data_IF_398319870307
#
_entry.id   IF_398319870307
#
_cell.length_a   1.000
_cell.length_b   1.000
_cell.length_c   1.000
_cell.angle_alpha   90.00
_cell.angle_beta   90.00
_cell.angle_gamma   90.00
#
_symmetry.space_group_name_H-M   'P 1'
#
loop_
_entity.id
_entity.type
_entity.pdbx_description
1 polymer ?
#
# COMPACT_ATOMS: atom_id res chain seq x y z
N UNK A 1 -8.37 15.09 12.12
CA UNK A 1 -9.43 14.81 11.96
C UNK A 1 -9.59 13.67 12.61
N UNK A 2 -8.74 12.60 13.25
CA UNK A 2 -8.38 12.12 13.67
C UNK A 2 -7.40 11.17 14.50
N UNK A 3 -7.18 11.22 16.08
CA UNK A 3 -6.24 11.41 16.97
C UNK A 3 -6.37 9.92 17.46
N UNK A 4 -5.71 9.28 17.88
CA UNK A 4 -5.47 8.29 18.95
C UNK A 4 -4.26 8.39 19.32
N UNK A 5 -3.99 8.52 21.02
CA UNK A 5 -3.06 8.85 21.99
C UNK A 5 -2.56 7.47 23.05
N UNK A 6 -1.32 7.07 22.96
CA UNK A 6 -1.56 5.83 24.22
C UNK A 6 -2.75 4.92 24.37
N UNK A 7 -3.33 4.51 23.12
CA UNK A 7 -4.22 4.13 23.51
C UNK A 7 -4.14 2.43 23.59
N UNK A 8 -4.72 2.37 24.46
CA UNK A 8 -4.93 0.12 25.29
C UNK A 8 -5.96 0.16 25.25
N UNK A 9 -6.23 -1.39 24.45
CA UNK A 9 -7.14 -2.47 24.77
C UNK A 9 -7.13 -3.71 24.27
N UNK A 10 -7.00 -4.22 26.17
CA UNK A 10 -6.82 -5.60 26.49
C UNK A 10 -8.11 -6.77 26.49
N UNK A 11 -8.02 -7.84 25.56
CA UNK A 11 -8.98 -8.42 25.69
C UNK A 11 -8.58 -10.17 27.36
N UNK A 12 -7.91 -10.21 27.65
CA UNK A 12 -7.17 -11.23 28.40
C UNK A 12 -5.99 -10.54 29.22
N UNK A 13 -5.99 -10.77 30.82
CA UNK A 13 -4.80 -10.45 31.58
C UNK A 13 -3.50 -12.07 31.39
N UNK A 14 -3.90 -12.85 30.67
CA UNK A 14 -3.19 -13.99 30.20
C UNK A 14 -1.95 -13.86 29.68
N UNK A 15 -0.74 -14.31 29.34
CA UNK A 15 0.82 -14.29 28.58
C UNK A 15 0.45 -14.10 26.91
N UNK A 16 -0.48 -14.77 26.31
CA UNK A 16 -0.85 -14.47 25.41
C UNK A 16 -1.60 -12.69 25.43
N UNK A 17 -0.84 -11.67 24.97
CA UNK A 17 -1.50 -10.47 24.57
C UNK A 17 -2.24 -10.42 23.21
N UNK A 18 -3.74 -9.80 23.85
CA UNK A 18 -4.45 -9.79 22.64
C UNK A 18 -5.17 -8.52 22.67
N UNK A 19 -5.47 -7.65 21.86
CA UNK A 19 -5.66 -6.03 21.71
C UNK A 19 -4.42 -4.96 21.10
N UNK A 20 -4.78 -4.44 21.77
CA UNK A 20 -3.89 -2.94 21.29
C UNK A 20 -3.96 -2.15 22.32
N UNK A 21 -2.16 -1.92 22.18
CA UNK A 21 -1.11 -1.43 23.68
C UNK A 21 -0.40 -0.10 22.91
N UNK A 22 -0.61 0.91 23.73
CA UNK A 22 0.00 2.28 23.48
C UNK A 22 0.36 2.46 21.93
N UNK A 23 -0.95 2.27 21.20
CA UNK A 23 -1.17 3.14 20.27
C UNK A 23 -1.36 4.34 20.01
N UNK A 24 -0.13 5.06 19.12
CA UNK A 24 -0.52 6.68 19.14
C UNK A 24 -0.06 6.92 17.27
N UNK A 25 -0.82 7.14 16.78
CA UNK A 25 -1.18 8.24 15.38
C UNK A 25 -2.10 9.24 15.51
N UNK A 26 -1.97 9.47 13.92
CA UNK A 26 -3.22 11.00 13.45
C UNK A 26 -3.45 10.31 12.09
N UNK A 27 -4.47 10.68 11.70
CA UNK A 27 -5.10 10.54 10.11
C UNK A 27 -5.60 11.76 9.97
N UNK A 28 -5.39 12.47 8.90
CA UNK A 28 -5.37 13.91 8.09
C UNK A 28 -6.55 13.33 7.28
N UNK A 29 -7.68 14.30 6.77
CA UNK A 29 -8.31 14.20 5.95
C UNK A 29 -7.81 14.39 4.24
N UNK A 30 -8.27 12.84 4.28
CA UNK A 30 -8.16 12.02 2.15
C UNK A 30 -6.75 11.41 1.97
N UNK A 31 -6.41 11.26 3.88
CA UNK A 31 -5.59 10.29 3.90
C UNK A 31 -5.49 8.42 4.11
N UNK A 32 -4.78 7.97 2.57
CA UNK A 32 -4.98 6.68 2.98
C UNK A 32 -4.18 5.70 4.13
N UNK A 33 -4.55 5.14 4.63
CA UNK A 33 -3.74 4.34 5.98
C UNK A 33 -3.79 2.59 5.30
N UNK A 34 -3.09 1.77 5.07
CA UNK A 34 -2.76 0.42 5.30
C UNK A 34 -2.48 -0.04 6.45
N UNK A 35 -2.70 -0.70 7.34
CA UNK A 35 -2.57 -1.45 8.39
C UNK A 35 -2.16 -2.90 7.94
N UNK A 36 -1.22 -3.42 8.44
CA UNK A 36 -0.55 -4.17 7.94
C UNK A 36 0.31 -4.98 9.52
N UNK A 37 0.46 -6.61 9.15
CA UNK A 37 0.56 -7.05 10.03
C UNK A 37 0.47 -8.87 10.74
N UNK A 38 0.85 -9.75 11.02
CA UNK A 38 0.15 -11.18 11.35
C UNK A 38 -0.90 -11.15 12.01
N UNK A 39 -1.44 -12.18 12.17
CA UNK A 39 -3.00 -12.44 12.16
C UNK A 39 -2.71 -12.54 13.98
N UNK A 40 -3.35 -12.08 14.44
CA UNK A 40 -3.65 -12.00 16.20
C UNK A 40 -2.51 -10.68 16.58
N UNK A 41 -2.24 -9.89 15.65
CA UNK A 41 -1.33 -8.45 15.54
C UNK A 41 -2.22 -7.16 16.41
N UNK A 42 -3.51 -7.66 16.42
CA UNK A 42 -4.54 -6.51 16.68
C UNK A 42 -5.25 -5.20 16.15
N UNK A 43 -4.95 -5.90 14.28
CA UNK A 43 -5.69 -5.18 13.42
C UNK A 43 -6.96 -5.24 13.43
N UNK A 44 -7.93 -5.86 13.61
CA UNK A 44 -9.34 -5.57 13.84
C UNK A 44 -9.29 -5.12 15.38
N UNK A 45 -8.75 -5.38 16.27
CA UNK A 45 -9.29 -4.47 17.36
C UNK A 45 -9.02 -3.24 17.67
N UNK A 46 -8.08 -2.66 16.44
CA UNK A 46 -7.65 -1.77 16.23
C UNK A 46 -9.17 -0.50 15.26
N UNK A 47 -9.43 -1.19 14.34
CA UNK A 47 -10.32 -0.63 13.13
C UNK A 47 -11.88 -0.81 14.71
N UNK A 48 -11.71 -1.52 15.12
CA UNK A 48 -13.21 -1.54 15.87
C UNK A 48 -13.14 -0.75 16.93
N UNK A 49 -12.29 -0.44 17.79
CA UNK A 49 -11.84 0.83 18.65
C UNK A 49 -12.02 2.28 17.61
N UNK A 50 -11.58 2.22 16.49
CA UNK A 50 -11.32 3.38 15.95
C UNK A 50 -12.88 3.68 15.58
N UNK A 51 -14.05 2.55 15.12
CA UNK A 51 -15.07 2.55 14.95
C UNK A 51 -15.97 2.62 16.09
N UNK A 52 -15.87 2.93 17.11
CA UNK A 52 -16.60 2.91 18.63
C UNK A 52 -17.15 1.94 18.68
N UNK A 53 -16.92 0.39 18.25
CA UNK A 53 -17.29 -0.70 18.52
C UNK A 53 -16.78 -1.36 19.70
N UNK A 54 -15.72 -1.24 20.00
CA UNK A 54 -14.86 -1.07 21.33
C UNK A 54 -14.27 0.33 22.14
N UNK A 55 -14.49 0.07 24.17
CA UNK A 55 -14.57 1.32 24.63
C UNK A 55 -12.39 0.35 25.02
N UNK A 56 -11.37 1.62 24.92
CA UNK A 56 -10.37 2.22 25.18
C UNK A 56 -10.11 1.09 26.58
N UNK A 57 -9.11 0.74 27.02
CA UNK A 57 -8.82 0.70 28.43
C UNK A 57 -8.60 1.88 29.21
N UNK A 58 -7.29 2.15 28.40
CA UNK A 58 -6.70 3.63 28.87
C UNK A 58 -5.87 4.44 27.39
N UNK A 59 -5.54 5.59 27.71
CA UNK A 59 -5.41 6.14 26.46
C UNK A 59 -6.66 7.01 26.26
N UNK A 60 -6.59 7.67 24.72
CA UNK A 60 -7.68 8.97 24.29
C UNK A 60 -7.48 8.76 22.95
N UNK A 61 -8.90 8.73 21.95
CA UNK A 61 -9.16 8.53 21.12
C UNK A 61 -9.95 10.32 20.82
N UNK A 62 -9.89 10.68 19.92
CA UNK A 62 -10.25 12.35 19.63
C UNK A 62 -10.61 11.79 17.92
N UNK A 63 -11.59 12.43 17.44
CA UNK A 63 -12.24 12.56 16.60
C UNK A 63 -13.33 13.71 16.44
N UNK A 64 -12.85 14.79 15.24
CA UNK A 64 -13.61 16.08 15.25
C UNK A 64 -14.78 15.87 14.91
N UNK A 65 -15.08 16.98 15.83
CA UNK A 65 -16.73 16.93 15.85
C UNK A 65 -17.66 16.73 14.40
N UNK A 66 -18.41 16.07 14.59
CA UNK A 66 -19.66 15.96 13.29
C UNK A 66 -18.65 14.73 11.65
N UNK A 67 -17.78 13.94 12.74
CA UNK A 67 -17.27 13.01 11.64
C UNK A 67 -17.97 11.85 11.58
N UNK A 68 -18.49 11.09 10.28
CA UNK A 68 -18.84 9.97 10.51
C UNK A 68 -18.66 8.94 9.82
N UNK A 69 -17.91 7.92 10.88
CA UNK A 69 -17.51 6.91 10.49
C UNK A 69 -17.64 6.03 10.07
N UNK A 70 -17.78 4.87 8.78
CA UNK A 70 -18.06 4.07 8.27
C UNK A 70 -17.22 2.69 8.74
N UNK A 71 -17.73 1.31 9.74
CA UNK A 71 -17.23 0.09 9.49
C UNK A 71 -17.89 -1.13 8.19
N UNK A 72 -17.09 -1.48 7.40
CA UNK A 72 -17.27 -2.69 7.10
C UNK A 72 -15.93 -3.65 7.56
N UNK A 73 -16.58 -4.78 8.40
CA UNK A 73 -16.32 -6.02 8.65
C UNK A 73 -15.76 -7.21 7.95
N UNK A 74 -14.88 -7.97 8.33
CA UNK A 74 -14.67 -9.26 7.10
C UNK A 74 -15.56 -9.85 6.70
N UNK A 75 -16.86 -10.28 8.04
CA UNK A 75 -18.32 -10.97 7.36
C UNK A 75 -19.27 -10.31 6.82
N UNK A 76 -19.07 -8.98 5.98
CA UNK A 76 -19.83 -7.99 5.76
C UNK A 76 -21.18 -7.90 5.87
N UNK A 77 -21.98 -8.50 6.77
CA UNK A 77 -22.97 -8.85 7.73
C UNK A 77 -24.42 -7.95 6.68
N UNK A 78 -24.79 -7.99 5.46
CA UNK A 78 -26.06 -7.50 5.07
C UNK A 78 -26.70 -8.28 5.99
N UNK A 79 -28.18 -7.21 6.05
CA UNK A 79 -29.34 -7.54 5.96
C UNK A 79 -29.86 -8.65 5.38
N UNK A 80 -30.55 -9.98 6.12
CA UNK A 80 -30.37 -11.03 5.16
C UNK A 80 -32.35 -10.88 4.42
N UNK A 81 -32.98 -10.21 5.26
CA UNK A 81 -34.32 -10.23 4.93
C UNK A 81 -34.77 -8.73 4.18
N UNK A 82 -34.23 -8.36 3.90
CA UNK A 82 -33.77 -6.58 3.12
C UNK A 82 -32.63 -7.01 1.54
N UNK A 83 -33.47 -6.81 0.77
CA UNK A 83 -33.30 -6.70 -1.20
C UNK A 83 -31.55 -5.63 -1.15
N UNK A 84 -30.68 -5.37 -2.12
CA UNK A 84 -30.10 -5.03 -2.29
C UNK A 84 -30.26 -3.74 -1.64
N UNK A 85 -30.91 -2.91 -2.58
CA UNK A 85 -31.67 -1.43 -2.76
C UNK A 85 -31.89 -1.26 -1.08
N UNK A 86 -32.59 -1.67 -0.49
CA UNK A 86 -33.12 -1.66 0.98
C UNK A 86 -31.92 -1.51 2.10
N UNK A 87 -30.76 -2.70 1.49
CA UNK A 87 -29.84 -2.38 2.46
C UNK A 87 -28.37 -1.64 2.39
N UNK A 88 -29.15 -0.62 1.43
CA UNK A 88 -28.13 1.18 0.97
C UNK A 88 -28.56 2.04 1.48
N UNK A 89 -29.80 2.22 1.44
CA UNK A 89 -31.22 2.98 1.71
C UNK A 89 -31.56 3.32 3.23
N UNK A 90 -31.46 2.05 3.96
CA UNK A 90 -31.95 1.78 5.64
C UNK A 90 -31.55 3.06 6.33
N UNK A 91 -29.95 2.78 6.20
CA UNK A 91 -29.33 3.90 7.20
C UNK A 91 -29.76 5.50 6.95
N UNK A 92 -28.86 5.69 5.92
CA UNK A 92 -29.78 7.44 5.06
C UNK A 92 -31.03 7.69 5.49
N UNK A 93 -31.77 6.68 5.33
CA UNK A 93 -33.59 7.42 5.75
C UNK A 93 -34.09 7.23 6.65
N UNK A 94 -33.41 6.24 8.19
CA UNK A 94 -33.29 6.93 9.47
C UNK A 94 -32.57 8.17 9.54
N UNK A 95 -31.77 8.18 9.25
CA UNK A 95 -30.82 9.98 9.60
C UNK A 95 -31.77 10.79 8.64
N UNK A 96 -33.01 10.57 7.65
CA UNK A 96 -33.39 11.75 7.28
C UNK A 96 -34.42 11.45 6.16
N UNK A 97 -35.93 11.49 6.93
CA UNK A 97 -36.93 10.80 6.61
C UNK A 97 -37.64 11.68 5.92
N UNK A 98 -37.06 13.11 5.56
CA UNK A 98 -37.68 13.98 4.33
C UNK A 98 -37.53 14.14 3.02
N UNK A 99 -36.17 12.70 2.72
CA UNK A 99 -35.38 12.83 1.61
C UNK A 99 -35.39 11.18 1.17
N UNK A 100 -36.22 11.05 0.81
CA UNK A 100 -36.39 9.00 0.51
C UNK A 100 -36.37 8.96 -1.00
N UNK A 101 -37.27 9.37 -1.08
CA UNK A 101 -36.91 9.62 -3.25
C UNK A 101 -35.52 9.99 -3.54
N UNK A 102 -35.28 10.85 -3.09
CA UNK A 102 -33.49 11.32 -3.42
C UNK A 102 -32.61 10.53 -3.22
N UNK A 103 -32.89 9.72 -2.03
CA UNK A 103 -31.69 8.43 -1.20
C UNK A 103 -31.47 7.43 -2.04
N UNK A 104 -33.33 7.00 -2.56
CA UNK A 104 -33.76 5.90 -3.63
C UNK A 104 -32.70 5.95 -5.08
N UNK A 105 -32.37 7.68 -5.18
CA UNK A 105 -32.29 8.10 -6.47
C UNK A 105 -30.84 7.22 -6.72
N UNK A 106 -30.20 7.84 -5.20
CA UNK A 106 -28.64 8.07 -4.71
C UNK A 106 -28.33 6.70 -4.96
N UNK A 107 -28.83 5.82 -4.34
CA UNK A 107 -28.57 4.41 -4.30
C UNK A 107 -28.90 3.69 -5.88
N UNK A 108 -29.60 3.93 -6.58
CA UNK A 108 -29.69 3.21 -7.84
C UNK A 108 -27.97 3.81 -8.98
N UNK A 109 -28.38 5.19 -8.64
CA UNK A 109 -27.07 5.23 -9.66
C UNK A 109 -25.52 4.96 -8.52
N UNK A 110 -25.56 4.58 -7.80
CA UNK A 110 -24.04 4.20 -7.15
C UNK A 110 -24.15 2.57 -7.74
N UNK A 111 -25.69 1.55 -7.40
CA UNK A 111 -25.75 0.67 -8.11
C UNK A 111 -25.30 0.58 -9.23
N UNK A 112 -25.72 1.60 -10.42
CA UNK A 112 -25.02 1.47 -11.90
C UNK A 112 -23.95 1.89 -11.87
N UNK A 113 -23.24 2.65 -11.33
CA UNK A 113 -21.59 2.96 -11.29
C UNK A 113 -20.88 1.93 -10.78
N UNK A 114 -21.59 0.97 -9.95
CA UNK A 114 -20.58 -0.16 -9.77
C UNK A 114 -21.17 -1.66 -10.66
N UNK A 115 -21.89 -1.56 -11.57
CA UNK A 115 -22.19 -2.94 -12.34
C UNK A 115 -23.46 -3.93 -11.52
N UNK A 116 -23.83 -3.23 -10.61
CA UNK A 116 -24.83 -3.86 -9.51
C UNK A 116 -26.69 -3.61 -9.89
N UNK A 117 -26.77 -2.95 -10.72
CA UNK A 117 -28.07 -2.42 -10.96
C UNK A 117 -28.80 -3.85 -11.45
N UNK A 118 -28.79 -4.75 -11.84
CA UNK A 118 -29.41 -5.94 -11.91
C UNK A 118 -30.10 -6.48 -10.55
N UNK A 119 -29.31 -6.48 -9.53
CA UNK A 119 -29.01 -7.12 -8.44
C UNK A 119 -30.12 -5.87 -7.40
N UNK A 120 -30.79 -4.87 -7.91
CA UNK A 120 -31.30 -4.29 -6.77
C UNK A 120 -32.02 -4.73 -6.18
N UNK A 121 -32.86 -5.57 -6.51
CA UNK A 121 -34.33 -6.10 -5.83
C UNK A 121 -33.87 -7.80 -5.06
N UNK A 122 -32.59 -7.95 -5.32
CA UNK A 122 -32.19 -9.51 -5.02
C UNK A 122 -31.67 -9.02 -3.54
N UNK A 123 -32.10 -10.54 -2.89
CA UNK A 123 -31.11 -10.58 -1.26
C UNK A 123 -30.07 -11.05 -1.51
N UNK A 124 -29.25 -10.88 -0.54
CA UNK A 124 -28.11 -11.30 -0.24
C UNK A 124 -28.08 -12.57 -0.27
N UNK A 125 -28.75 -13.37 -0.22
CA UNK A 125 -28.73 -15.16 -0.30
C UNK A 125 -28.38 -15.47 -1.80
N UNK A 126 -29.13 -14.65 -2.81
CA UNK A 126 -29.07 -14.59 -4.19
C UNK A 126 -27.20 -14.35 -4.65
N UNK A 127 -26.92 -13.69 -3.77
CA UNK A 127 -25.75 -13.06 -4.29
C UNK A 127 -24.10 -13.72 -4.08
N UNK A 128 -23.31 -13.63 -4.94
CA UNK A 128 -22.20 -13.90 -5.07
C UNK A 128 -21.41 -13.58 -3.72
N UNK A 129 -20.18 -14.06 -3.29
CA UNK A 129 -19.63 -13.59 -2.10
C UNK A 129 -18.95 -11.81 -2.58
N UNK A 130 -18.61 -11.74 -3.66
CA UNK A 130 -17.78 -10.66 -3.93
C UNK A 130 -19.14 -9.42 -4.40
N UNK A 131 -20.22 -9.79 -5.20
CA UNK A 131 -21.02 -9.16 -5.13
C UNK A 131 -21.70 -8.49 -3.88
N UNK A 132 -21.90 -9.47 -2.85
CA UNK A 132 -22.15 -9.23 -0.83
C UNK A 132 -21.42 -7.88 -0.86
N UNK A 133 -20.17 -8.26 -0.99
CA UNK A 133 -18.69 -7.87 -0.40
C UNK A 133 -19.02 -6.10 -0.94
N UNK A 134 -19.23 -5.95 -2.19
CA UNK A 134 -19.98 -4.82 -2.99
C UNK A 134 -20.59 -3.84 -2.49
N UNK A 135 -21.75 -4.69 -1.89
CA UNK A 135 -23.21 -3.94 -1.79
C UNK A 135 -22.91 -3.51 0.08
N UNK A 136 -22.14 -4.56 0.50
CA UNK A 136 -21.66 -3.99 1.54
C UNK A 136 -20.67 -2.49 1.81
N UNK A 137 -19.77 -2.66 1.12
CA UNK A 137 -19.03 -1.32 0.69
C UNK A 137 -19.77 -0.27 0.25
N UNK A 138 -20.98 -0.13 -0.61
CA UNK A 138 -22.19 0.38 -0.94
C UNK A 138 -23.01 1.61 -0.22
N UNK A 139 -23.21 0.36 0.60
CA UNK A 139 -23.86 0.47 2.05
C UNK A 139 -23.53 1.28 3.01
N UNK A 140 -22.15 1.20 3.82
CA UNK A 140 -21.07 1.69 3.93
C UNK A 140 -20.98 3.77 3.76
N UNK A 141 -21.05 3.33 1.93
CA UNK A 141 -20.61 5.07 1.72
C UNK A 141 -22.05 5.37 1.18
N UNK A 142 -22.61 4.81 1.55
CA UNK A 142 -24.55 5.80 1.25
C UNK A 142 -24.68 6.67 2.92
N UNK A 143 -24.54 6.49 3.58
CA UNK A 143 -24.25 7.52 4.96
C UNK A 143 -23.15 8.67 4.38
N UNK A 144 -22.61 8.45 3.72
CA UNK A 144 -21.84 9.52 3.44
C UNK A 144 -20.42 9.84 4.47
N UNK A 145 -19.63 9.00 4.75
CA UNK A 145 -19.16 8.81 6.09
C UNK A 145 -17.80 9.63 5.54
N UNK A 146 -17.34 10.66 6.83
CA UNK A 146 -15.80 11.01 6.35
C UNK A 146 -14.61 10.17 6.14
N UNK A 147 -15.03 8.71 7.22
CA UNK A 147 -13.65 7.61 7.10
C UNK A 147 -14.30 6.85 6.99
N UNK A 148 -13.89 5.52 6.11
CA UNK A 148 -13.90 4.11 6.14
C UNK A 148 -12.89 3.28 6.57
N UNK A 149 -13.70 2.66 7.42
CA UNK A 149 -12.78 1.41 8.06
C UNK A 149 -13.00 0.13 7.55
N UNK A 150 -12.18 -0.34 6.65
CA UNK A 150 -12.18 -1.61 5.73
C UNK A 150 -11.23 -2.73 6.71
N UNK A 151 -11.82 -3.72 7.48
CA UNK A 151 -10.84 -5.34 7.43
C UNK A 151 -11.19 -6.52 6.92
N UNK A 152 -9.85 -6.95 6.81
CA UNK A 152 -10.01 -7.87 5.52
C UNK A 152 -11.38 -8.00 4.72
N UNK A 153 -11.95 -6.98 3.79
CA UNK A 153 -12.69 -7.01 3.37
C UNK A 153 -12.34 -8.45 2.30
N UNK A 154 -11.27 -8.33 2.02
CA UNK A 154 -11.03 -9.53 0.46
C UNK A 154 -10.84 -10.78 1.25
N UNK A 155 -10.80 -11.34 2.02
CA UNK A 155 -9.94 -12.60 2.67
C UNK A 155 -10.46 -14.10 2.42
N UNK A 156 -11.78 -13.86 2.18
CA UNK A 156 -12.85 -14.90 2.01
C UNK A 156 -13.38 -14.67 0.16
N UNK A 157 -12.64 -14.10 -0.44
CA UNK A 157 -13.26 -14.15 -1.85
C UNK A 157 -11.45 -14.89 -2.46
N UNK A 158 -12.12 -15.34 -3.78
CA UNK A 158 -11.30 -16.13 -4.87
C UNK A 158 -10.57 -14.64 -5.81
N UNK A 159 -9.51 -15.06 -6.45
CA UNK A 159 -8.38 -14.19 -6.74
C UNK A 159 -9.71 -12.83 -7.90
N UNK A 160 -10.51 -13.37 -9.12
CA UNK A 160 -11.29 -12.36 -9.71
C UNK A 160 -12.15 -11.79 -8.87
N UNK A 161 -12.72 -12.13 -7.80
CA UNK A 161 -13.96 -11.33 -6.97
C UNK A 161 -13.19 -10.06 -6.08
N UNK A 162 -11.79 -10.94 -5.47
CA UNK A 162 -10.79 -10.01 -5.30
C UNK A 162 -10.50 -8.65 -5.54
N UNK A 163 -9.96 -8.61 -6.96
CA UNK A 163 -10.05 -7.51 -8.21
C UNK A 163 -11.40 -6.89 -7.99
N UNK A 164 -12.25 -6.87 -8.18
CA UNK A 164 -13.50 -6.53 -8.77
C UNK A 164 -13.43 -5.57 -7.09
N UNK A 165 -13.51 -6.16 -6.01
CA UNK A 165 -13.50 -5.37 -4.74
C UNK A 165 -12.04 -4.43 -5.02
N UNK A 166 -11.16 -4.81 -4.83
CA UNK A 166 -10.06 -3.54 -4.81
C UNK A 166 -10.41 -2.83 -5.93
N UNK A 167 -11.00 -2.81 -7.19
CA UNK A 167 -11.49 -2.03 -8.24
C UNK A 167 -12.16 -0.96 -7.78
N UNK A 168 -13.30 -1.17 -6.84
CA UNK A 168 -14.57 -0.11 -6.06
C UNK A 168 -13.47 0.53 -4.82
N UNK A 169 -12.96 0.04 -4.81
CA UNK A 169 -12.12 0.71 -3.36
C UNK A 169 -11.17 1.87 -3.60
N UNK A 170 -10.29 1.42 -4.94
CA UNK A 170 -9.80 2.09 -5.70
C UNK A 170 -10.64 3.57 -6.28
N UNK A 171 -11.75 3.40 -6.76
CA UNK A 171 -12.44 4.26 -7.12
C UNK A 171 -12.98 5.03 -6.14
N UNK A 172 -13.04 4.84 -4.78
CA UNK A 172 -13.47 5.28 -3.54
C UNK A 172 -12.57 6.25 -3.04
N UNK A 173 -10.91 5.62 -3.11
CA UNK A 173 -10.25 6.20 -3.11
C UNK A 173 -9.52 7.45 -4.25
N UNK A 174 -10.02 7.39 -5.31
CA UNK A 174 -10.23 8.45 -6.05
C UNK A 174 -11.11 9.99 -6.04
N UNK A 175 -12.27 9.20 -5.20
CA UNK A 175 -13.38 10.50 -5.24
C UNK A 175 -13.03 10.82 -3.73
N UNK A 176 -11.83 10.43 -2.70
CA UNK A 176 -11.06 11.71 -2.10
C UNK A 176 -11.62 11.17 -0.52
N UNK A 177 -11.94 9.86 -0.57
CA UNK A 177 -12.45 9.25 1.17
C UNK A 177 -10.99 8.96 1.37
N UNK A 178 -11.05 9.49 2.81
CA UNK A 178 -9.83 8.90 4.66
C UNK A 178 -10.23 7.30 4.51
N UNK A 179 -9.34 6.51 4.15
CA UNK A 179 -9.47 5.14 4.76
C UNK A 179 -8.44 4.69 5.56
N UNK A 180 -9.19 3.66 6.23
CA UNK A 180 -7.90 2.80 7.15
C UNK A 180 -8.54 1.38 6.71
N UNK A 181 -7.40 1.08 6.25
CA UNK A 181 -7.43 -0.48 5.36
C UNK A 181 -6.43 -1.45 6.13
N UNK A 182 -7.08 -2.74 6.59
CA UNK A 182 -6.78 -4.01 7.06
C UNK A 182 -6.76 -5.02 5.70
N UNK A 183 -5.83 -5.12 5.25
CA UNK A 183 -5.82 -6.43 4.50
C UNK A 183 -4.09 -7.27 4.63
N UNK A 184 -4.37 -8.54 3.50
CA UNK A 184 -3.14 -8.91 3.13
C UNK A 184 -2.70 -8.99 1.42
N UNK A 185 -3.23 -8.28 1.34
CA UNK A 185 -2.85 -7.72 -0.32
C UNK A 185 -1.80 -7.00 -0.21
N UNK A 186 -0.24 -7.10 -0.36
CA UNK A 186 0.41 -6.02 -0.39
C UNK A 186 0.64 -5.46 -1.91
N UNK A 187 0.52 -6.16 -2.96
CA UNK A 187 0.47 -4.76 -4.17
C UNK A 187 -0.65 -4.19 -3.80
N UNK A 188 -1.43 -4.28 -3.76
CA UNK A 188 -3.01 -3.58 -3.12
C UNK A 188 -2.61 -2.59 -2.47
N UNK A 189 -2.38 -2.51 -1.08
CA UNK A 189 -1.71 -1.80 -0.18
C UNK A 189 -0.94 -0.32 -0.36
N UNK A 190 0.12 -1.34 -1.02
CA UNK A 190 1.58 -0.21 -1.95
C UNK A 190 0.75 0.58 -3.19
N UNK A 191 -0.36 -0.22 -3.84
CA UNK A 191 -0.95 0.95 -5.28
C UNK A 191 -2.16 2.31 -4.34
N UNK A 192 -2.12 2.20 -3.23
CA UNK A 192 -3.33 2.99 -2.85
C UNK A 192 -3.11 3.31 -1.41
N UNK A 193 -2.23 3.20 -1.19
CA UNK A 193 -2.03 3.46 0.70
C UNK A 193 -0.95 5.05 0.62
N UNK A 194 -1.30 6.09 1.00
CA UNK A 194 -0.08 6.88 1.32
C UNK A 194 0.45 6.51 2.32
N UNK A 195 0.89 5.99 3.46
CA UNK A 195 1.13 5.64 4.39
C UNK A 195 0.95 3.83 4.76
N UNK A 196 1.84 3.44 5.91
CA UNK A 196 1.79 2.19 6.04
C UNK A 196 1.94 1.91 7.48
N UNK A 197 1.29 1.63 8.46
CA UNK A 197 1.21 0.72 10.01
C UNK A 197 1.21 -0.42 9.65
N UNK A 198 2.51 -0.38 10.12
CA UNK A 198 2.80 -2.40 10.75
C UNK A 198 2.81 -2.68 12.43
N UNK A 199 1.46 -3.57 12.48
CA UNK A 199 1.10 -3.72 13.83
C UNK A 199 2.32 -5.23 14.37
N UNK A 200 2.31 -4.97 15.88
CA UNK A 200 3.01 -6.58 16.20
C UNK A 200 2.86 -6.26 17.63
N UNK A 201 1.90 -7.53 18.07
CA UNK A 201 1.48 -7.84 19.63
C UNK A 201 1.00 -6.58 20.01
N UNK A 202 0.05 -6.61 19.68
CA UNK A 202 -1.03 -5.07 19.50
C UNK A 202 -0.03 -3.41 19.20
N UNK A 203 1.14 -3.38 18.95
CA UNK A 203 1.89 -2.33 19.17
C UNK A 203 2.15 -1.40 18.05
N UNK A 204 2.19 -0.71 17.41
CA UNK A 204 3.33 0.07 16.14
C UNK A 204 4.69 -0.18 16.07
N UNK A 205 4.97 -1.13 16.04
CA UNK A 205 6.41 -1.65 14.88
C UNK A 205 6.98 -0.58 14.26
N UNK A 206 6.02 -0.03 13.07
CA UNK A 206 6.55 1.22 12.06
C UNK A 206 5.66 1.64 11.86
N UNK A 207 5.38 2.95 11.00
CA UNK A 207 5.07 3.51 10.64
C UNK A 207 5.62 4.91 9.78
N UNK A 208 4.73 4.72 8.51
CA UNK A 208 5.85 5.18 7.42
C UNK A 208 4.89 5.83 6.21
N UNK A 209 5.52 6.62 5.77
CA UNK A 209 5.11 6.58 4.08
C UNK A 209 5.27 5.32 3.01
N UNK A 210 4.38 5.11 2.69
CA UNK A 210 4.35 3.58 1.52
C UNK A 210 5.47 3.99 1.12
N UNK A 211 6.42 4.74 0.32
CA UNK A 211 7.58 5.12 -0.78
C UNK A 211 8.82 4.70 0.68
N UNK A 212 8.43 5.27 1.83
CA UNK A 212 9.65 4.59 2.74
C UNK A 212 9.90 3.41 3.29
N UNK A 213 8.59 2.82 2.89
CA UNK A 213 7.85 1.33 4.10
C UNK A 213 9.05 -0.04 3.86
N UNK A 214 9.62 0.14 2.24
CA UNK A 214 10.44 -0.85 1.70
C UNK A 214 11.98 -0.58 2.13
N UNK A 215 12.29 0.94 2.89
CA UNK A 215 13.43 0.92 2.86
C UNK A 215 14.41 0.07 3.90
N UNK A 216 15.68 0.25 3.74
CA UNK A 216 16.74 -0.27 4.88
C UNK A 216 16.78 -0.22 6.35
N UNK A 217 16.25 0.45 6.56
CA UNK A 217 16.00 1.07 7.95
C UNK A 217 14.10 0.17 8.44
N UNK A 218 13.91 -0.55 7.42
CA UNK A 218 13.07 -1.70 8.12
C UNK A 218 13.26 -2.95 9.23
N UNK A 219 12.17 -2.70 10.20
CA UNK A 219 12.71 -3.81 10.95
C UNK A 219 12.89 -4.97 10.33
N UNK A 220 13.50 -6.41 11.36
CA UNK A 220 13.95 -7.63 10.42
C UNK A 220 12.52 -8.07 10.32
N UNK A 221 11.59 -7.85 11.44
CA UNK A 221 10.43 -8.49 11.42
C UNK A 221 9.05 -8.34 10.27
N UNK A 222 9.38 -6.37 9.79
CA UNK A 222 8.77 -6.42 8.73
C UNK A 222 9.29 -6.75 7.60
N UNK A 223 10.50 -6.74 7.42
CA UNK A 223 11.22 -7.37 6.24
C UNK A 223 11.13 -9.05 5.91
N UNK A 224 10.99 -9.71 6.91
CA UNK A 224 10.33 -11.24 6.96
C UNK A 224 9.45 -11.20 6.74
N UNK A 225 8.17 -10.55 6.91
CA UNK A 225 6.71 -10.52 6.40
C UNK A 225 6.67 -10.08 5.33
N UNK A 226 7.09 -9.13 4.52
CA UNK A 226 7.38 -8.68 3.23
C UNK A 226 7.86 -9.97 2.44
N UNK A 227 8.45 -10.78 2.62
CA UNK A 227 8.97 -12.26 2.57
C UNK A 227 8.18 -12.88 2.52
N UNK A 228 7.49 -13.29 3.20
CA UNK A 228 6.17 -14.31 3.76
C UNK A 228 5.02 -14.06 2.40
N UNK A 229 4.82 -12.99 2.35
CA UNK A 229 3.99 -12.24 1.59
C UNK A 229 4.13 -12.11 0.10
N UNK A 230 5.11 -12.18 -0.49
CA UNK A 230 5.98 -11.91 -1.91
C UNK A 230 5.92 -13.28 -2.32
N UNK A 231 5.74 -14.31 -1.20
CA UNK A 231 5.74 -16.17 -1.71
C UNK A 231 4.07 -16.47 -2.03
N UNK A 232 3.14 -15.06 -1.91
CA UNK A 232 1.94 -15.32 -2.14
C UNK A 232 1.26 -14.79 -2.91
N UNK A 233 1.86 -13.24 -3.13
CA UNK A 233 1.86 -11.95 -4.85
C UNK A 233 2.84 -12.74 -5.36
N UNK A 234 2.04 -12.97 -6.63
CA UNK A 234 2.82 -13.50 -7.98
C UNK A 234 3.19 -12.05 -8.63
N UNK A 235 2.76 -10.99 -8.16
CA UNK A 235 3.17 -9.52 -8.70
C UNK A 235 4.88 -9.22 -7.90
N UNK A 236 4.74 -10.00 -7.12
CA UNK A 236 6.23 -9.81 -6.33
C UNK A 236 7.26 -10.72 -6.13
N UNK A 237 8.29 -10.29 -6.35
CA UNK A 237 9.21 -11.64 -6.87
C UNK A 237 10.75 -11.16 -5.56
N UNK A 238 11.13 -11.95 -4.87
CA UNK A 238 12.28 -11.61 -4.11
C UNK A 238 13.70 -12.28 -4.83
N UNK A 239 14.89 -11.88 -4.77
CA UNK A 239 16.15 -12.54 -5.02
C UNK A 239 17.15 -11.73 -4.30
N UNK A 240 17.50 -13.50 -3.50
CA UNK A 240 18.22 -13.21 -2.55
C UNK A 240 19.51 -13.82 -2.45
N UNK A 241 20.79 -12.89 -2.28
CA UNK A 241 22.30 -13.05 -2.20
C UNK A 241 22.85 -13.16 -3.83
N UNK A 242 24.41 -13.00 -3.65
CA UNK A 242 25.08 -12.44 -5.01
C UNK A 242 24.88 -12.92 -6.77
N UNK A 243 24.69 -14.54 -6.22
CA UNK A 243 24.77 -15.09 -7.26
C UNK A 243 23.06 -14.70 -8.00
N UNK A 244 21.80 -14.99 -7.28
CA UNK A 244 20.70 -14.13 -7.80
C UNK A 244 20.80 -12.58 -8.38
N UNK A 245 21.14 -11.60 -7.57
CA UNK A 245 21.63 -10.63 -7.72
C UNK A 245 22.25 -10.40 -9.01
N UNK A 246 23.31 -10.87 -9.15
CA UNK A 246 23.82 -10.73 -10.24
C UNK A 246 22.89 -11.36 -12.05
N UNK A 247 22.52 -12.61 -11.53
CA UNK A 247 21.86 -13.00 -12.72
C UNK A 247 20.40 -12.19 -12.94
N UNK A 248 19.90 -11.41 -12.18
CA UNK A 248 18.87 -10.96 -12.33
C UNK A 248 19.07 -9.50 -13.30
N UNK A 249 20.28 -8.57 -13.02
CA UNK A 249 20.61 -7.43 -13.33
C UNK A 249 20.87 -7.84 -14.98
N UNK A 250 21.63 -9.30 -14.98
CA UNK A 250 22.01 -9.43 -16.02
C UNK A 250 20.53 -9.86 -17.32
N UNK A 251 19.93 -10.54 -16.92
CA UNK A 251 18.58 -10.86 -16.94
C UNK A 251 17.79 -9.16 -17.85
N UNK A 252 17.64 -8.30 -16.92
CA UNK A 252 16.98 -7.06 -16.78
C UNK A 252 17.14 -6.62 -17.88
N UNK A 253 18.92 -6.10 -18.29
CA UNK A 253 18.82 -5.47 -18.74
C UNK A 253 19.32 -5.81 -20.51
N UNK A 254 19.16 -7.12 -20.56
CA UNK A 254 19.03 -8.07 -21.68
C UNK A 254 17.22 -8.27 -21.91
N UNK A 255 16.39 -7.94 -21.09
CA UNK A 255 14.58 -7.96 -21.41
C UNK A 255 14.60 -6.47 -21.88
N UNK A 256 15.22 -5.70 -21.27
CA UNK A 256 14.57 -3.98 -21.58
C UNK A 256 15.05 -3.76 -22.72
N UNK A 257 13.41 -2.61 -23.07
CA UNK A 257 13.78 -2.16 -24.73
C UNK A 257 14.82 -1.31 -24.81
N UNK A 258 15.25 -1.14 -25.92
CA UNK A 258 16.41 -0.36 -26.63
C UNK A 258 15.60 1.26 -26.39
N UNK A 259 16.42 2.24 -25.81
CA UNK A 259 16.31 3.59 -25.29
C UNK A 259 15.76 3.65 -24.43
N UNK A 260 15.41 2.52 -23.66
CA UNK A 260 14.75 2.91 -22.28
C UNK A 260 15.59 3.64 -21.27
N UNK A 261 14.47 4.28 -20.10
CA UNK A 261 15.60 4.74 -19.16
C UNK A 261 15.20 4.28 -17.99
N UNK A 262 16.56 4.11 -16.99
CA UNK A 262 15.99 3.38 -15.40
C UNK A 262 16.34 4.47 -14.49
N UNK A 263 15.17 4.63 -13.59
CA UNK A 263 15.63 5.82 -12.37
C UNK A 263 15.58 5.10 -11.26
N UNK A 264 16.87 5.59 -11.14
CA UNK A 264 17.54 5.36 -9.40
C UNK A 264 17.26 6.42 -8.40
N UNK A 265 16.65 6.47 -6.82
CA UNK A 265 16.55 6.94 -5.93
C UNK A 265 17.44 6.39 -5.18
N UNK A 266 18.32 7.20 -4.38
CA UNK A 266 19.25 6.44 -3.21
C UNK A 266 20.11 5.78 -3.94
N UNK A 267 20.53 6.28 -5.04
CA UNK A 267 22.20 5.64 -5.43
C UNK A 267 22.66 5.06 -4.03
N UNK A 268 23.26 4.15 -4.06
CA UNK A 268 24.54 3.92 -3.72
C UNK A 268 25.87 3.35 -3.92
N UNK A 269 26.21 4.15 -5.13
CA UNK A 269 27.82 3.85 -5.76
C UNK A 269 28.32 2.66 -5.48
N UNK A 270 29.20 2.28 -4.52
CA UNK A 270 30.67 1.08 -4.33
C UNK A 270 29.43 -0.02 -4.19
N UNK A 271 28.30 0.10 -3.57
CA UNK A 271 27.41 -0.91 -2.75
C UNK A 271 26.83 -2.16 -3.40
N UNK A 272 26.40 -1.17 -5.04
CA UNK A 272 25.93 -1.59 -6.21
C UNK A 272 27.04 -2.60 -7.01
N UNK A 273 28.01 -1.79 -7.16
CA UNK A 273 29.35 -1.93 -8.03
C UNK A 273 29.95 -3.67 -7.66
N UNK A 274 30.31 -3.22 -6.29
CA UNK A 274 30.83 -4.37 -5.59
C UNK A 274 29.77 -5.82 -5.91
N UNK A 275 28.94 -5.86 -5.41
CA UNK A 275 28.37 -7.11 -5.99
C UNK A 275 28.21 -7.54 -7.24
N UNK A 276 28.36 -6.67 -8.23
CA UNK A 276 27.91 -6.98 -9.43
C UNK A 276 29.68 -7.53 -10.15
N UNK A 277 30.67 -6.89 -9.56
CA UNK A 277 32.58 -7.27 -9.93
C UNK A 277 32.47 -7.51 -11.54
N UNK A 278 33.03 -8.83 -11.98
CA UNK A 278 33.47 -8.94 -13.16
C UNK A 278 31.91 -9.04 -13.89
N UNK A 279 31.03 -8.78 -13.82
CA UNK A 279 29.44 -8.87 -14.09
C UNK A 279 28.91 -7.51 -14.68
N UNK A 280 29.99 -6.58 -14.18
CA UNK A 280 29.62 -5.31 -14.07
C UNK A 280 30.01 -4.93 -15.92
N UNK A 281 31.07 -5.33 -16.12
CA UNK A 281 31.67 -4.96 -17.94
C UNK A 281 30.90 -5.68 -18.83
N UNK A 282 30.26 -6.54 -18.38
CA UNK A 282 29.42 -7.18 -19.69
C UNK A 282 27.87 -6.95 -19.38
N UNK A 283 27.29 -6.76 -17.86
CA UNK A 283 25.86 -5.34 -18.06
C UNK A 283 26.17 -4.07 -18.94
N UNK A 284 27.37 -3.29 -18.66
CA UNK A 284 27.68 -2.20 -19.25
C UNK A 284 27.36 -2.29 -20.84
N UNK A 285 28.21 -3.38 -20.91
CA UNK A 285 28.16 -3.14 -23.16
C UNK A 285 27.10 -3.51 -23.14
N UNK A 286 25.99 -4.38 -22.46
CA UNK A 286 24.64 -4.29 -23.16
C UNK A 286 23.80 -3.17 -22.95
N UNK A 287 24.36 -2.42 -21.54
CA UNK A 287 23.08 -1.56 -21.45
C UNK A 287 23.48 -0.24 -22.68
N UNK A 288 24.92 0.18 -22.80
CA UNK A 288 25.51 1.22 -23.37
C UNK A 288 25.06 0.50 -25.28
N UNK A 289 25.08 -0.54 -25.91
CA UNK A 289 24.45 -1.01 -26.86
C UNK A 289 23.06 -0.74 -27.18
N UNK A 290 22.19 -1.25 -26.39
CA UNK A 290 20.90 -0.56 -26.41
C UNK A 290 20.42 0.88 -26.05
N UNK A 291 21.10 1.63 -25.56
CA UNK A 291 21.02 3.03 -25.76
C UNK A 291 19.81 3.65 -24.51
N UNK A 292 20.38 2.70 -23.24
CA UNK A 292 19.83 2.56 -22.03
C UNK A 292 20.33 3.90 -21.18
N UNK A 293 19.47 4.45 -20.42
CA UNK A 293 19.96 5.99 -19.69
C UNK A 293 20.01 5.15 -18.66
N UNK A 294 20.47 6.07 -17.49
CA UNK A 294 20.18 5.64 -16.30
C UNK A 294 20.13 7.32 -15.72
N UNK A 295 19.09 7.66 -14.75
CA UNK A 295 18.91 9.06 -14.27
C UNK A 295 18.59 8.90 -12.77
N UNK A 296 19.65 9.34 -12.36
CA UNK A 296 19.92 9.03 -11.05
C UNK A 296 19.78 10.37 -9.86
N UNK A 297 19.37 9.74 -8.80
CA UNK A 297 19.11 10.62 -7.23
C UNK A 297 20.05 9.83 -6.52
N UNK A 298 21.58 10.62 -6.23
CA UNK A 298 22.01 10.01 -4.96
C UNK A 298 22.57 11.10 -3.58
N UNK A 299 22.46 10.52 -2.77
CA UNK A 299 22.70 11.08 -1.50
C UNK A 299 24.71 11.61 -1.14
N UNK A 300 25.32 10.62 -1.51
CA UNK A 300 26.58 10.70 -1.67
C UNK A 300 27.16 10.15 -3.30
N UNK A 301 27.91 10.95 -3.74
CA UNK A 301 28.68 10.93 -5.25
C UNK A 301 30.16 9.90 -4.71
N UNK A 302 30.08 8.62 -4.72
CA UNK A 302 31.30 7.65 -4.93
C UNK A 302 31.75 8.22 -5.47
N UNK A 303 33.09 7.79 -6.26
CA UNK A 303 34.03 7.67 -6.82
C UNK A 303 33.91 7.31 -8.17
N UNK A 304 32.98 5.85 -8.08
CA UNK A 304 32.67 5.05 -9.32
C UNK A 304 31.38 6.41 -10.11
N UNK A 305 30.47 6.56 -9.49
CA UNK A 305 29.57 7.43 -9.89
C UNK A 305 29.99 8.81 -10.57
N UNK A 306 31.08 9.05 -9.96
CA UNK A 306 31.74 10.48 -10.61
C UNK A 306 32.73 10.23 -12.02
N UNK A 307 33.19 8.78 -12.11
CA UNK A 307 33.80 8.25 -12.97
C UNK A 307 32.57 8.20 -14.75
N UNK A 308 31.40 7.40 -14.19
CA UNK A 308 30.67 7.28 -14.86
C UNK A 308 29.43 8.79 -15.88
N UNK A 309 29.61 9.31 -14.72
CA UNK A 309 28.82 10.50 -15.20
C UNK A 309 30.08 11.36 -16.14
N UNK A 310 31.42 11.13 -16.33
CA UNK A 310 32.41 11.69 -17.04
C UNK A 310 32.74 10.40 -18.44
N UNK A 311 32.28 9.69 -18.16
CA UNK A 311 33.15 8.84 -19.41
C UNK A 311 31.58 8.04 -19.85
N UNK A 312 30.42 8.62 -19.93
CA UNK A 312 29.19 8.53 -20.48
C UNK A 312 28.09 9.06 -20.31
N UNK A 313 28.08 10.64 -20.63
CA UNK A 313 27.34 11.92 -20.30
C UNK A 313 25.60 11.43 -20.74
N UNK A 314 26.22 11.03 -21.87
CA UNK A 314 24.34 10.88 -22.55
C UNK A 314 23.79 9.24 -21.77
N UNK A 315 24.18 8.38 -21.47
CA UNK A 315 23.66 7.65 -20.92
C UNK A 315 23.38 7.38 -19.22
N UNK A 316 24.27 8.65 -18.79
CA UNK A 316 24.05 8.38 -17.05
C UNK A 316 23.84 10.05 -17.12
N UNK A 317 22.89 10.64 -16.12
CA UNK A 317 22.21 11.74 -15.61
C UNK A 317 22.34 11.99 -13.84
N UNK A 318 23.38 12.64 -13.58
CA UNK A 318 22.81 12.48 -11.63
C UNK A 318 22.64 13.78 -11.67
N UNK A 319 21.83 13.79 -10.19
CA UNK A 319 21.83 14.86 -9.69
C UNK A 319 21.88 14.26 -8.16
N UNK A 320 22.47 15.42 -7.06
CA UNK A 320 22.57 15.16 -5.73
C UNK A 320 21.66 15.88 -4.88
N UNK A 321 21.26 15.19 -3.51
CA UNK A 321 20.39 15.40 -2.74
C UNK A 321 21.28 16.35 -1.74
N UNK A 322 20.88 18.03 -1.40
CA UNK A 322 21.60 19.23 -0.67
C UNK A 322 22.17 18.35 0.84
N UNK A 323 21.29 17.14 1.42
CA UNK A 323 21.84 16.44 2.30
C UNK A 323 22.46 15.18 2.39
N UNK A 324 23.41 14.72 2.66
CA UNK A 324 24.34 13.23 2.98
C UNK A 324 23.26 12.56 3.42
N UNK A 325 22.55 11.64 3.18
CA UNK A 325 21.60 10.69 4.19
C UNK A 325 22.78 8.67 3.61
N UNK A 326 23.27 8.26 4.59
CA UNK A 326 23.24 6.72 4.23
C UNK A 326 22.43 6.32 4.07
N UNK A 327 21.86 5.68 2.75
CA UNK A 327 20.88 5.07 2.85
C UNK A 327 21.70 3.53 2.22
N UNK A 328 21.10 2.40 2.89
CA UNK A 328 21.48 1.14 2.78
C UNK A 328 20.74 0.62 1.44
N UNK A 329 19.84 1.15 1.20
CA UNK A 329 18.98 0.65 0.11
C UNK A 329 18.70 1.55 -1.32
N UNK A 330 18.50 1.29 -2.37
CA UNK A 330 18.03 2.27 -3.49
C UNK A 330 16.38 1.54 -3.94
N UNK A 331 15.95 2.52 -4.86
CA UNK A 331 15.22 2.13 -5.58
C UNK A 331 15.21 2.10 -7.17
N UNK A 332 14.93 1.17 -8.49
CA UNK A 332 14.43 1.47 -9.22
C UNK A 332 13.52 1.75 -10.10
N UNK A 333 12.47 2.58 -10.96
CA UNK A 333 11.35 2.38 -11.64
C UNK A 333 11.75 2.20 -12.67
N UNK A 334 11.38 1.22 -13.57
CA UNK A 334 11.02 0.92 -15.45
C UNK A 334 10.17 0.73 -16.02
N UNK A 335 9.68 0.91 -16.61
CA UNK A 335 7.87 0.40 -17.44
C UNK A 335 6.89 0.17 -16.39
N UNK A 336 6.45 -0.44 -15.98
CA UNK A 336 5.25 -1.03 -14.72
C UNK A 336 6.22 -1.65 -13.77
N UNK A 337 7.46 -1.86 -13.66
CA UNK A 337 7.78 -2.08 -12.62
C UNK A 337 9.20 -1.31 -11.55
N UNK A 338 8.80 -1.79 -9.93
CA UNK A 338 9.61 -1.46 -9.13
C UNK A 338 10.56 -2.24 -8.55
N UNK A 339 11.95 -2.17 -8.34
CA UNK A 339 12.71 -2.59 -7.70
C UNK A 339 13.64 -2.17 -6.66
N UNK A 340 13.30 -2.32 -5.57
CA UNK A 340 13.94 -2.08 -3.77
C UNK A 340 15.16 -3.04 -4.05
N UNK A 341 16.10 -2.65 -3.86
CA UNK A 341 17.58 -3.22 -3.68
C UNK A 341 18.22 -3.19 -2.12
N UNK A 342 18.42 -4.22 -1.25
CA UNK A 342 19.02 -3.77 0.09
C UNK A 342 20.48 -4.44 0.10
N UNK A 343 21.55 -3.79 0.56
CA UNK A 343 22.78 -4.19 0.16
C UNK A 343 23.15 -4.30 1.78
N UNK A 344 22.75 -4.98 2.08
CA UNK A 344 23.46 -5.93 3.93
C UNK A 344 24.62 -6.87 3.67
N UNK A 345 24.16 -8.10 4.54
CA UNK A 345 25.32 -9.01 4.65
C UNK A 345 24.69 -9.68 2.80
N UNK A 346 23.93 -9.92 2.94
CA UNK A 346 23.71 -9.87 1.32
C UNK A 346 22.46 -9.35 0.77
N UNK A 347 23.27 -9.23 -0.74
CA UNK A 347 22.49 -8.44 -1.55
C UNK A 347 20.68 -9.08 -1.84
N UNK A 348 19.69 -8.16 -1.42
CA UNK A 348 18.69 -8.36 -1.67
C UNK A 348 17.89 -7.87 -2.57
N UNK A 349 17.08 -8.38 -3.68
CA UNK A 349 15.88 -7.35 -4.69
C UNK A 349 14.71 -8.09 -4.59
N UNK A 350 13.98 -6.92 -4.06
CA UNK A 350 12.48 -7.32 -4.19
C UNK A 350 11.95 -6.21 -5.24
N UNK A 351 11.34 -7.33 -6.31
CA UNK A 351 10.77 -6.81 -7.12
C UNK A 351 9.44 -6.91 -7.53
N UNK A 352 8.57 -5.59 -7.14
CA UNK A 352 7.16 -5.35 -7.42
C UNK A 352 6.76 -4.90 -9.17
N UNK A 353 6.10 -5.47 -10.01
CA UNK A 353 5.65 -5.46 -11.29
C UNK A 353 3.76 -4.90 -11.07
N UNK A 354 3.86 -4.09 -11.28
CA UNK A 354 2.49 -3.30 -11.02
C UNK A 354 2.28 -1.69 -11.36
N UNK A 355 1.55 -1.52 -12.34
CA UNK A 355 1.92 0.10 -13.21
C UNK A 355 1.50 1.16 -12.01
N UNK A 356 0.29 0.78 -11.70
CA UNK A 356 -0.12 1.88 -9.99
C UNK A 356 1.08 2.42 -9.26
N UNK A 357 1.66 0.86 -8.70
CA UNK A 357 2.88 1.06 -7.94
C UNK A 357 4.23 1.92 -8.37
N UNK A 358 4.34 1.65 -9.90
CA UNK A 358 5.66 1.98 -10.75
C UNK A 358 5.23 3.26 -10.47
N UNK A 359 4.04 4.43 -11.02
CA UNK A 359 3.42 5.42 -11.02
C UNK A 359 3.63 6.24 -9.72
N UNK A 360 3.47 5.90 -8.88
CA UNK A 360 3.59 6.27 -7.57
C UNK A 360 5.02 6.34 -7.22
N UNK A 361 6.13 5.78 -7.35
CA UNK A 361 7.16 5.85 -7.35
C UNK A 361 7.99 6.67 -8.18
N UNK A 362 7.21 6.74 -9.33
CA UNK A 362 8.28 7.93 -10.37
C UNK A 362 7.49 9.62 -9.67
N UNK A 363 6.88 9.36 -9.38
CA UNK A 363 6.25 10.58 -8.54
C UNK A 363 7.10 11.13 -7.74
N UNK A 364 6.92 10.10 -6.75
CA UNK A 364 8.43 10.35 -5.56
C UNK A 364 9.78 10.43 -6.10
N UNK A 365 10.04 9.74 -7.60
CA UNK A 365 11.58 10.17 -8.11
C UNK A 365 11.65 11.78 -8.57
N UNK A 366 10.50 11.93 -9.14
CA UNK A 366 10.77 13.73 -9.73
C UNK A 366 10.52 14.63 -9.02
N UNK A 367 9.56 14.18 -7.73
CA UNK A 367 9.92 15.00 -6.30
C UNK A 367 11.36 14.74 -6.07
N UNK A 368 12.12 14.01 -5.88
CA UNK A 368 13.57 14.06 -5.14
C UNK A 368 14.43 14.40 -6.52
N UNK A 369 14.36 14.49 -7.74
CA UNK A 369 14.79 14.65 -8.71
C UNK A 369 14.93 16.36 -9.20
N UNK A 370 14.07 16.59 -8.88
CA UNK A 370 13.38 17.95 -8.62
C UNK A 370 14.16 19.19 -7.20
N UNK A 371 13.98 18.73 -6.25
CA UNK A 371 14.97 18.97 -4.96
C UNK A 371 16.42 18.97 -4.72
N UNK A 372 16.73 17.72 -5.86
CA UNK A 372 18.49 17.57 -6.65
C UNK A 372 19.33 18.42 -7.17
N UNK A 373 20.34 18.84 -7.07
CA UNK A 373 20.92 19.82 -7.64
C UNK A 373 22.08 19.08 -8.54
#
# INVERSE_FOLDING_TARGET
>A
MLKMTQATKKYSDDKDFRGISDISFSVPQGQIICVLGKSGSGKSTLLRTLAGLETLDTGEFIIEKNILVSYVSQDYTLWPHLTVLENLILAPKLASKNREEAIGKEAKLLLERFGLSEYTNSYPAELSGGQRQRVALLRAVMVKPKILLLDEITSALDPELTKSVLDLIRALAKDGYTMIIVTHHMSFAMSISDRIIFLKNGSILQDQKMTQFFTAQSDLEVKSFILDIAKRDESIEVFKGLEQFQAYHLGLIKRLPENSTIYVAGAVGDAWFSPMGEFYKHYEDIRIKKHITWKMVTYDQGEIDRRLAREFPEFNQFRKMPRSMQNPANYNVFGDTVITQIFEQEPTIIQIKNQSIADAYMRFFEELWNAAK
#
